data_IF_454333947227
#
_entry.id   IF_454333947227
#
_cell.length_a   1.000
_cell.length_b   1.000
_cell.length_c   1.000
_cell.angle_alpha   90.00
_cell.angle_beta   90.00
_cell.angle_gamma   90.00
#
_symmetry.space_group_name_H-M   'P 1'
#
loop_
_entity.id
_entity.type
_entity.pdbx_description
1 polymer ?
#
# COMPACT_ATOMS: atom_id res chain seq x y z
N UNK A 1 -29.67 -9.99 -21.02
CA UNK A 1 -27.99 -9.41 -21.40
C UNK A 1 -27.35 -9.44 -19.72
N UNK A 2 -26.53 -9.81 -19.81
CA UNK A 2 -25.73 -10.43 -18.43
C UNK A 2 -24.77 -8.67 -18.47
N UNK A 3 -24.92 -7.68 -17.88
CA UNK A 3 -23.86 -6.39 -18.13
C UNK A 3 -22.79 -7.33 -17.13
N UNK A 4 -22.46 -7.34 -18.19
CA UNK A 4 -20.27 -7.78 -17.98
C UNK A 4 -19.74 -6.39 -17.50
N UNK A 5 -20.01 -6.37 -15.68
CA UNK A 5 -19.21 -5.53 -14.96
C UNK A 5 -17.78 -5.88 -14.86
N UNK A 6 -16.99 -4.37 -15.54
CA UNK A 6 -15.52 -4.44 -15.29
C UNK A 6 -15.26 -3.84 -13.45
N UNK A 7 -14.29 -4.53 -12.89
CA UNK A 7 -14.26 -3.76 -11.53
C UNK A 7 -12.58 -3.97 -11.91
N UNK A 8 -12.51 -3.07 -10.86
CA UNK A 8 -10.87 -2.46 -10.69
C UNK A 8 -10.85 -2.75 -9.38
N UNK A 9 -9.40 -2.97 -8.78
CA UNK A 9 -9.20 -3.04 -7.57
C UNK A 9 -7.59 -2.01 -7.10
N UNK A 10 -8.19 -0.93 -6.41
CA UNK A 10 -7.20 -0.63 -6.63
C UNK A 10 -6.11 -0.22 -4.85
N UNK A 11 -4.95 -0.11 -4.99
CA UNK A 11 -4.30 -0.71 -3.30
C UNK A 11 -3.95 0.96 -2.77
N UNK A 12 -3.39 1.57 -1.78
CA UNK A 12 -2.77 2.72 -2.06
C UNK A 12 -2.13 2.70 -0.66
N UNK A 13 -1.08 2.40 -0.67
CA UNK A 13 -0.28 2.52 0.75
C UNK A 13 1.18 3.70 0.23
N UNK A 14 2.00 3.39 1.52
CA UNK A 14 3.40 3.82 1.67
C UNK A 14 4.48 3.81 1.00
N UNK A 15 4.72 2.77 0.44
CA UNK A 15 5.80 2.05 -0.26
C UNK A 15 5.74 2.15 -1.55
N UNK A 16 6.87 2.30 -2.44
CA UNK A 16 7.10 3.10 -3.77
C UNK A 16 6.28 1.78 -4.36
N UNK A 17 5.20 1.90 -5.44
CA UNK A 17 4.31 0.73 -6.23
C UNK A 17 5.46 0.34 -7.39
N UNK A 18 6.70 0.80 -7.86
CA UNK A 18 7.68 0.84 -8.63
C UNK A 18 8.36 -0.48 -7.87
N UNK A 19 8.46 -0.95 -6.67
CA UNK A 19 9.21 -2.08 -6.55
C UNK A 19 8.54 -3.29 -6.51
N UNK A 20 9.42 -4.50 -7.57
CA UNK A 20 8.62 -5.52 -7.88
C UNK A 20 8.22 -6.25 -6.27
N UNK A 21 9.15 -6.58 -5.50
CA UNK A 21 9.10 -7.37 -4.15
C UNK A 21 7.60 -6.67 -3.76
N UNK A 22 7.17 -5.16 -3.15
CA UNK A 22 5.93 -5.00 -2.79
C UNK A 22 5.63 -5.35 -3.24
N UNK A 23 5.13 -5.17 -4.64
CA UNK A 23 3.73 -5.30 -5.71
C UNK A 23 3.24 -7.06 -5.57
N UNK A 24 4.53 -7.76 -5.49
CA UNK A 24 4.23 -9.44 -4.88
C UNK A 24 3.82 -9.72 -3.76
N UNK A 25 3.99 -8.97 -2.50
CA UNK A 25 4.08 -8.54 -1.35
C UNK A 25 2.65 -8.34 -0.83
N UNK A 26 2.18 -7.57 -2.09
CA UNK A 26 0.95 -6.55 -1.80
C UNK A 26 -0.63 -7.90 -2.67
N UNK A 27 0.01 -8.32 -3.92
CA UNK A 27 -0.89 -9.29 -4.21
C UNK A 27 -0.95 -10.27 -3.68
N UNK A 28 -0.06 -11.10 -2.79
CA UNK A 28 -0.05 -12.46 -2.26
C UNK A 28 -1.51 -11.61 -1.04
N UNK A 29 -1.30 -10.52 -0.11
CA UNK A 29 -1.63 -10.03 0.76
C UNK A 29 -3.76 -10.09 -0.21
N UNK A 30 -3.72 -9.24 -1.06
CA UNK A 30 -4.56 -9.06 -2.05
C UNK A 30 -5.28 -10.37 -1.74
N UNK A 31 -5.02 -11.18 -2.70
CA UNK A 31 -5.56 -12.78 -2.91
C UNK A 31 -6.16 -13.09 -1.36
N UNK A 32 -5.64 -12.90 -0.37
CA UNK A 32 -6.70 -13.54 1.36
C UNK A 32 -7.46 -12.65 1.77
N UNK A 33 -7.63 -11.29 0.78
CA UNK A 33 -8.34 -10.53 1.17
C UNK A 33 -9.88 -10.38 0.24
N UNK A 34 -9.90 -11.31 -1.10
CA UNK A 34 -10.76 -11.59 -1.95
C UNK A 34 -11.12 -12.63 -2.83
N UNK A 35 -12.03 -12.96 -2.94
CA UNK A 35 -12.53 -13.80 -3.89
C UNK A 35 -11.44 -14.49 -4.82
N UNK A 36 -11.01 -15.75 -5.56
CA UNK A 36 -10.26 -15.96 -6.37
C UNK A 36 -11.13 -15.75 -7.82
N UNK A 37 -12.12 -15.63 -7.71
CA UNK A 37 -12.69 -15.22 -8.87
C UNK A 37 -13.29 -14.03 -9.06
N UNK A 38 -12.92 -12.89 -8.06
CA UNK A 38 -12.83 -11.28 -8.30
C UNK A 38 -11.57 -10.87 -8.29
N UNK A 39 -10.48 -11.48 -8.23
CA UNK A 39 -8.76 -11.15 -8.24
C UNK A 39 -8.62 -11.44 -9.34
N UNK A 40 -9.13 -12.82 -10.08
CA UNK A 40 -8.89 -12.92 -11.34
C UNK A 40 -9.55 -12.31 -12.78
N UNK A 41 -10.83 -11.78 -12.22
CA UNK A 41 -11.33 -10.95 -13.27
C UNK A 41 -11.16 -9.22 -13.31
N UNK A 42 -10.48 -8.87 -11.78
CA UNK A 42 -10.08 -7.55 -11.41
C UNK A 42 -8.91 -7.15 -12.33
N UNK A 43 -8.99 -5.80 -13.05
CA UNK A 43 -7.55 -5.15 -13.40
C UNK A 43 -7.36 -4.22 -11.62
N UNK A 44 -6.16 -5.06 -11.60
CA UNK A 44 -5.46 -4.30 -10.14
C UNK A 44 -4.27 -3.39 -10.20
N UNK A 45 -4.61 -2.25 -9.60
CA UNK A 45 -3.82 -1.48 -9.69
C UNK A 45 -2.82 -0.89 -8.21
N UNK A 46 -1.63 -0.41 -8.09
CA UNK A 46 -1.11 -0.11 -6.24
C UNK A 46 -0.35 0.97 -7.12
N UNK A 47 -1.24 2.27 -6.33
CA UNK A 47 -0.87 3.58 -5.85
C UNK A 47 0.28 3.71 -4.62
N UNK A 48 0.60 4.95 -4.88
CA UNK A 48 1.23 5.86 -3.39
C UNK A 48 0.65 6.82 -3.04
N UNK A 49 0.51 6.63 -1.69
CA UNK A 49 -0.40 7.60 -1.19
C UNK A 49 0.42 8.70 0.41
N UNK A 50 0.06 8.98 1.11
CA UNK A 50 0.84 9.63 2.09
C UNK A 50 0.09 9.32 3.37
N UNK A 51 0.53 9.36 4.25
CA UNK A 51 0.36 9.39 5.72
C UNK A 51 0.51 10.98 6.52
N UNK A 52 -0.18 10.91 7.45
CA UNK A 52 -0.20 12.45 8.05
C UNK A 52 -0.44 11.81 9.86
N UNK A 53 0.73 11.61 10.54
CA UNK A 53 1.18 10.93 11.69
C UNK A 53 -0.49 11.71 13.02
N UNK A 54 -0.16 13.41 12.76
CA UNK A 54 -0.82 13.68 13.96
C UNK A 54 -2.17 13.42 13.49
N UNK A 55 -2.60 13.25 12.39
CA UNK A 55 -4.35 12.49 12.47
C UNK A 55 -4.82 11.20 12.67
N UNK A 56 -4.00 10.46 12.96
CA UNK A 56 -3.95 9.20 13.76
C UNK A 56 -4.35 8.93 14.70
N UNK A 57 -5.58 7.99 14.98
CA UNK A 57 -6.43 8.26 16.66
C UNK A 57 -5.16 7.55 17.16
N UNK A 58 -5.46 7.44 18.72
CA UNK A 58 -4.47 7.24 19.70
C UNK A 58 -3.84 5.97 19.59
N UNK A 59 -4.88 4.85 19.30
CA UNK A 59 -4.73 3.68 19.12
C UNK A 59 -3.99 3.22 18.17
N UNK A 60 -3.97 3.89 17.42
CA UNK A 60 -2.83 3.48 15.72
C UNK A 60 -1.41 3.92 15.87
N UNK A 61 -1.52 5.32 16.70
CA UNK A 61 -0.21 5.73 17.06
C UNK A 61 0.42 4.86 18.19
N UNK A 62 -0.19 4.31 19.12
CA UNK A 62 0.80 3.18 19.59
C UNK A 62 0.87 2.19 19.27
N UNK A 63 -0.26 1.72 18.50
CA UNK A 63 0.49 0.44 17.51
C UNK A 63 1.71 0.26 16.18
N UNK A 64 1.84 1.89 15.98
CA UNK A 64 2.66 1.99 14.97
C UNK A 64 4.06 2.47 15.92
N UNK A 65 4.02 2.80 17.26
CA UNK A 65 5.04 3.15 17.74
C UNK A 65 5.78 1.83 18.38
N UNK A 66 5.22 0.68 18.11
CA UNK A 66 5.20 -0.77 18.85
C UNK A 66 6.31 -0.76 17.38
N UNK A 67 5.53 -0.78 16.25
CA UNK A 67 5.67 -1.37 15.06
C UNK A 67 6.91 -0.73 14.69
N UNK A 68 7.27 0.72 14.97
CA UNK A 68 8.53 1.34 14.90
C UNK A 68 9.71 1.23 15.92
N UNK A 69 9.27 0.76 17.07
CA UNK A 69 10.56 -0.05 17.85
C UNK A 69 11.30 -1.19 18.01
N UNK A 70 10.19 -2.46 16.90
CA UNK A 70 10.38 -3.10 16.42
C UNK A 70 11.49 -3.34 14.72
N UNK A 71 10.74 -2.30 14.14
CA UNK A 71 11.53 -2.21 12.60
C UNK A 71 12.80 -1.75 13.12
N UNK A 72 13.18 -0.68 13.83
CA UNK A 72 14.40 -0.16 14.63
C UNK A 72 15.35 -1.24 15.07
N UNK A 73 14.71 -2.10 15.80
CA UNK A 73 15.86 -3.40 16.11
C UNK A 73 16.45 -4.11 15.03
N UNK A 74 15.98 -4.56 14.20
CA UNK A 74 16.63 -4.94 12.56
C UNK A 74 17.31 -4.76 11.98
N UNK A 75 18.12 -5.33 11.85
CA UNK A 75 19.86 -4.58 11.50
C UNK A 75 19.64 -4.18 9.89
N UNK A 76 20.36 -3.05 9.09
CA UNK A 76 20.46 -2.08 8.02
C UNK A 76 20.08 -2.97 7.24
N UNK A 77 20.96 -4.00 6.56
CA UNK A 77 21.18 -4.76 5.61
C UNK A 77 20.34 -5.92 5.74
N UNK A 78 19.24 -6.24 6.84
CA UNK A 78 18.18 -6.81 7.05
C UNK A 78 16.52 -6.45 6.32
N UNK A 79 16.94 -5.05 6.74
CA UNK A 79 15.68 -4.05 6.36
C UNK A 79 14.93 -4.19 4.61
N UNK A 80 13.83 -4.81 4.82
CA UNK A 80 13.11 -4.80 4.02
C UNK A 80 12.74 -3.62 3.34
N UNK A 81 11.77 -2.98 1.56
CA UNK A 81 11.30 -1.50 2.21
C UNK A 81 10.44 -0.94 2.63
N UNK A 82 9.36 -2.01 3.06
CA UNK A 82 8.53 -1.80 4.13
C UNK A 82 8.53 -1.12 5.24
N UNK A 83 10.02 -1.86 5.73
CA UNK A 83 10.81 -1.42 7.34
C UNK A 83 11.16 -0.31 6.89
N UNK A 84 12.01 -0.07 6.04
CA UNK A 84 12.80 1.17 5.78
C UNK A 84 11.80 2.09 5.38
N UNK A 85 10.53 1.91 4.29
CA UNK A 85 10.15 3.06 4.84
C UNK A 85 9.10 3.47 5.65
N UNK A 86 8.40 2.51 6.43
CA UNK A 86 8.08 2.87 8.11
C UNK A 86 9.01 4.05 8.65
N UNK A 87 10.49 3.62 9.08
CA UNK A 87 11.40 3.93 9.88
C UNK A 87 11.69 5.55 9.59
N UNK A 88 11.62 5.66 8.00
CA UNK A 88 11.58 7.33 7.51
C UNK A 88 10.30 8.01 7.69
N UNK A 89 9.66 7.10 7.29
CA UNK A 89 8.36 8.30 7.64
C UNK A 89 7.86 8.33 8.67
N UNK A 90 8.12 7.47 10.14
CA UNK A 90 7.58 6.79 11.22
C UNK A 90 7.25 8.33 11.86
N UNK A 91 6.36 9.19 12.27
CA UNK A 91 5.96 10.25 13.44
C UNK A 91 5.66 11.81 12.24
N UNK A 92 6.33 11.47 10.78
CA UNK A 92 6.46 12.86 10.08
C UNK A 92 4.69 12.52 9.19
N UNK A 93 4.33 14.04 8.47
CA UNK A 93 3.53 13.89 7.98
C UNK A 93 4.18 13.69 6.39
N UNK A 94 4.01 13.38 5.55
CA UNK A 94 4.29 12.45 4.07
C UNK A 94 3.51 12.39 3.26
N UNK A 95 3.78 12.79 1.98
CA UNK A 95 2.48 12.99 1.16
C UNK A 95 3.45 12.70 -0.17
N UNK A 96 3.09 11.57 -1.13
CA UNK A 96 3.87 10.60 -1.89
C UNK A 96 2.32 10.83 -3.27
N UNK A 97 1.21 11.63 -3.10
CA UNK A 97 0.12 11.48 -3.82
C UNK A 97 0.85 12.56 -4.80
N UNK A 98 0.35 11.01 -5.99
CA UNK A 98 0.70 11.38 -7.75
C UNK A 98 -0.29 11.41 -8.25
N UNK A 99 -1.20 12.64 -8.60
CA UNK A 99 -2.73 12.59 -9.54
C UNK A 99 -2.77 11.94 -10.73
N UNK A 100 -1.39 12.14 -11.37
CA UNK A 100 -1.31 11.48 -12.83
C UNK A 100 -0.89 10.17 -12.95
N UNK A 101 -0.39 9.35 -11.58
CA UNK A 101 -0.25 8.03 -11.24
C UNK A 101 -2.09 7.21 -11.99
N UNK A 102 -3.17 8.05 -11.55
CA UNK A 102 -4.49 7.69 -11.85
C UNK A 102 -4.47 7.44 -13.55
N UNK A 103 -4.07 8.38 -14.56
CA UNK A 103 -4.49 7.81 -15.84
C UNK A 103 -4.64 6.72 -16.31
N UNK A 104 -3.60 6.08 -15.57
CA UNK A 104 -3.67 4.51 -16.12
C UNK A 104 -5.23 3.96 -15.51
N UNK A 105 -5.62 4.04 -15.07
CA UNK A 105 -6.74 3.48 -14.47
C UNK A 105 -8.08 4.48 -15.36
N UNK A 106 -8.29 5.77 -15.19
CA UNK A 106 -8.96 6.43 -16.23
C UNK A 106 -9.21 6.13 -17.53
N UNK A 107 -7.99 5.41 -18.14
CA UNK A 107 -7.48 5.22 -19.37
C UNK A 107 -7.86 3.86 -19.89
N UNK A 108 -8.46 2.82 -18.78
CA UNK A 108 -9.17 1.51 -18.44
C UNK A 108 -10.45 1.61 -18.53
N UNK A 109 -11.18 2.95 -17.78
CA UNK A 109 -12.59 2.80 -17.83
C UNK A 109 -13.58 2.33 -19.21
#
# INVERSE_FOLDING_TARGET
MLIKQKVFIVTVGLTDPKNEENIDNIRKKLRLQVSEELYNKAEIFHLRGGIDYSKLKFIYKKMMGLFYKKAQSIPEEERNSEISAMIETYNKKVDFVDFDSLDRIVQSL
#
